data_IF_976125604944
#
_entry.id   IF_976125604944
#
_cell.length_a   1.000
_cell.length_b   1.000
_cell.length_c   1.000
_cell.angle_alpha   90.00
_cell.angle_beta   90.00
_cell.angle_gamma   90.00
#
_symmetry.space_group_name_H-M   'P 1'
#
loop_
_entity.id
_entity.type
_entity.pdbx_description
1 polymer ?
#
# COMPACT_ATOMS: atom_id res chain seq x y z
N UNK A 1 -28.43 -0.21 3.63
CA UNK A 1 -28.24 0.71 2.48
C UNK A 1 -27.77 -0.27 1.63
N UNK A 2 -28.84 -0.04 0.38
CA UNK A 2 -28.33 -0.42 -0.65
C UNK A 2 -27.19 0.58 -1.33
N UNK A 3 -26.36 0.62 -1.82
CA UNK A 3 -25.13 1.48 -2.78
C UNK A 3 -25.70 1.16 -4.21
N UNK A 4 -26.84 2.48 -4.29
CA UNK A 4 -26.96 2.75 -5.88
C UNK A 4 -25.60 2.36 -6.66
N UNK A 5 -25.48 1.51 -7.37
CA UNK A 5 -24.18 1.35 -8.35
C UNK A 5 -24.00 2.48 -9.15
N UNK A 6 -23.18 3.21 -9.06
CA UNK A 6 -22.55 4.79 -10.00
C UNK A 6 -22.65 3.68 -11.02
N UNK A 7 -22.82 4.49 -12.20
CA UNK A 7 -22.76 3.08 -13.41
C UNK A 7 -21.02 3.25 -13.50
N UNK A 8 -20.86 1.59 -14.12
CA UNK A 8 -19.47 1.42 -14.65
C UNK A 8 -18.32 2.87 -15.26
N UNK A 9 -19.03 3.21 -16.02
CA UNK A 9 -18.76 4.32 -17.17
C UNK A 9 -18.22 5.63 -16.23
N UNK A 10 -18.93 6.30 -15.50
CA UNK A 10 -18.86 7.28 -14.47
C UNK A 10 -17.52 7.01 -13.30
N UNK A 11 -17.32 5.32 -13.08
CA UNK A 11 -16.51 5.81 -12.11
C UNK A 11 -14.82 5.37 -13.09
N UNK A 12 -15.11 4.66 -14.13
CA UNK A 12 -14.01 4.58 -14.78
C UNK A 12 -13.24 6.01 -15.66
N UNK A 13 -14.51 6.87 -16.18
CA UNK A 13 -13.80 8.81 -16.55
C UNK A 13 -13.52 9.08 -14.93
N UNK A 14 -14.19 9.14 -13.68
CA UNK A 14 -13.44 9.40 -12.45
C UNK A 14 -11.99 8.82 -12.57
N UNK A 15 -12.08 7.33 -12.76
CA UNK A 15 -9.99 7.10 -12.72
C UNK A 15 -9.15 7.60 -13.43
N UNK A 16 -9.92 7.72 -15.03
CA UNK A 16 -9.43 8.49 -16.04
C UNK A 16 -8.50 9.64 -15.63
N UNK A 17 -9.92 10.49 -14.91
CA UNK A 17 -9.07 11.74 -14.07
C UNK A 17 -7.96 11.89 -13.80
N UNK A 18 -8.35 11.14 -11.91
CA UNK A 18 -7.15 10.74 -11.29
C UNK A 18 -5.92 10.57 -11.98
N UNK A 19 -5.78 9.68 -13.06
CA UNK A 19 -4.75 9.24 -13.49
C UNK A 19 -3.68 10.54 -14.09
N UNK A 20 -4.82 11.40 -14.59
CA UNK A 20 -4.08 11.80 -15.83
C UNK A 20 -3.92 13.49 -14.73
N UNK A 21 -4.31 13.84 -13.21
CA UNK A 21 -3.94 14.46 -12.36
C UNK A 21 -2.56 14.19 -11.58
N UNK A 22 -2.47 12.68 -11.92
CA UNK A 22 -1.06 12.05 -11.17
C UNK A 22 -0.06 12.13 -12.31
N UNK A 23 -0.50 11.73 -13.55
CA UNK A 23 0.88 11.52 -14.30
C UNK A 23 0.93 13.41 -14.94
N UNK A 24 0.08 14.46 -14.81
CA UNK A 24 0.47 15.77 -15.39
C UNK A 24 0.80 16.78 -14.06
N UNK A 25 0.34 16.77 -13.22
CA UNK A 25 0.85 17.59 -12.01
C UNK A 25 2.31 17.30 -11.64
N UNK A 26 2.65 18.29 -11.77
CA UNK A 26 4.44 18.50 -11.01
C UNK A 26 4.53 18.19 -9.57
N UNK A 27 4.23 17.04 -9.40
CA UNK A 27 4.36 16.66 -7.64
C UNK A 27 5.28 17.36 -6.61
N UNK A 28 6.49 17.63 -7.32
CA UNK A 28 8.15 17.45 -6.74
C UNK A 28 7.93 19.21 -6.91
N UNK A 29 7.39 20.09 -7.79
CA UNK A 29 7.17 21.29 -8.09
C UNK A 29 5.95 21.82 -6.78
N UNK A 30 5.14 21.03 -6.64
CA UNK A 30 3.93 21.28 -5.53
C UNK A 30 4.81 20.98 -3.94
N UNK A 31 5.61 20.30 -3.94
CA UNK A 31 6.33 19.42 -3.09
C UNK A 31 7.23 20.59 -2.51
N UNK A 32 7.73 20.89 -3.61
CA UNK A 32 8.89 22.51 -3.07
C UNK A 32 10.30 21.09 -2.87
N UNK A 33 10.32 19.66 -3.67
CA UNK A 33 11.14 19.14 -3.36
C UNK A 33 11.12 17.60 -4.03
N UNK A 34 12.66 17.46 -4.54
CA UNK A 34 12.77 16.56 -5.46
C UNK A 34 12.56 14.78 -4.66
N UNK A 35 12.42 14.01 -5.70
CA UNK A 35 11.89 12.75 -4.91
C UNK A 35 13.11 11.97 -5.13
N UNK A 36 14.00 11.38 -4.39
CA UNK A 36 14.68 10.60 -4.27
C UNK A 36 14.73 9.22 -4.83
N UNK A 37 13.67 9.04 -4.21
CA UNK A 37 13.29 7.15 -5.51
C UNK A 37 13.64 7.30 -6.12
N UNK A 38 12.73 8.44 -7.39
CA UNK A 38 12.73 8.58 -8.77
C UNK A 38 13.86 8.29 -9.33
N UNK A 39 15.00 9.44 -8.99
CA UNK A 39 16.46 9.73 -8.91
C UNK A 39 17.00 8.02 -9.35
N UNK A 40 16.82 7.83 -7.82
CA UNK A 40 17.65 6.50 -7.17
C UNK A 40 16.84 5.33 -8.66
N UNK A 41 16.10 5.49 -9.26
CA UNK A 41 15.52 4.28 -10.65
C UNK A 41 16.22 5.09 -11.60
N UNK A 42 16.19 5.82 -12.15
CA UNK A 42 16.92 6.56 -12.81
C UNK A 42 17.87 6.12 -12.85
N UNK A 43 19.10 6.65 -11.94
CA UNK A 43 20.04 6.02 -12.15
C UNK A 43 20.60 4.56 -11.97
N UNK A 44 19.70 3.91 -11.41
CA UNK A 44 19.97 2.79 -11.70
C UNK A 44 19.37 1.87 -13.28
N UNK A 45 18.57 2.62 -13.93
CA UNK A 45 18.04 2.45 -15.31
C UNK A 45 19.13 2.21 -16.09
N UNK A 46 19.95 3.85 -16.05
CA UNK A 46 21.31 4.11 -16.68
C UNK A 46 22.21 3.19 -16.15
N UNK A 47 22.78 2.64 -15.36
CA UNK A 47 23.89 1.34 -14.51
C UNK A 47 23.51 0.50 -15.97
N UNK A 48 21.95 -0.07 -15.63
CA UNK A 48 22.07 -1.47 -16.67
C UNK A 48 21.66 -1.01 -17.80
N UNK A 49 21.89 0.46 -18.74
CA UNK A 49 22.30 0.22 -20.15
C UNK A 49 23.66 0.25 -19.95
N UNK A 50 24.44 0.37 -19.49
CA UNK A 50 25.91 0.24 -19.58
C UNK A 50 26.58 -0.69 -19.38
N UNK A 51 26.15 -1.59 -17.82
CA UNK A 51 26.70 -3.14 -17.44
C UNK A 51 25.83 -4.29 -17.75
N UNK A 52 24.73 -3.65 -18.10
CA UNK A 52 23.79 -4.87 -18.44
C UNK A 52 23.26 -5.40 -17.11
N UNK A 53 22.73 -7.09 -17.02
CA UNK A 53 22.32 -7.45 -15.98
C UNK A 53 23.71 -7.86 -15.22
N UNK A 54 24.85 -7.87 -15.39
CA UNK A 54 26.32 -8.28 -15.22
C UNK A 54 26.40 -7.51 -13.43
N UNK A 55 26.08 -6.56 -13.34
CA UNK A 55 25.99 -5.59 -12.44
C UNK A 55 25.26 -6.07 -11.11
N UNK A 56 24.16 -7.11 -11.43
CA UNK A 56 23.49 -7.73 -9.89
C UNK A 56 24.44 -9.26 -10.26
N UNK A 57 25.02 -9.41 -8.91
CA UNK A 57 24.89 -10.70 -9.03
C UNK A 57 23.82 -11.30 -7.44
N UNK A 58 23.07 -11.75 -8.56
CA UNK A 58 21.72 -12.40 -8.09
C UNK A 58 22.24 -14.28 -7.89
N UNK A 59 22.25 -14.48 -6.82
CA UNK A 59 22.23 -16.06 -6.22
C UNK A 59 21.08 -16.20 -6.96
N UNK A 60 21.24 -17.46 -7.94
CA UNK A 60 19.89 -18.21 -8.65
C UNK A 60 18.85 -19.02 -8.28
N UNK A 61 18.95 -19.04 -6.45
CA UNK A 61 17.82 -19.44 -5.89
C UNK A 61 16.66 -18.57 -5.52
N UNK A 62 15.70 -18.86 -5.40
CA UNK A 62 13.95 -18.44 -4.88
C UNK A 62 14.61 -17.42 -4.19
N UNK A 63 15.21 -17.39 -3.32
CA UNK A 63 15.26 -16.76 -2.09
C UNK A 63 15.93 -15.02 -2.41
N UNK A 64 16.89 -15.38 -3.47
CA UNK A 64 17.83 -14.52 -3.98
C UNK A 64 16.61 -13.59 -5.70
N UNK A 65 15.94 -14.34 -6.08
CA UNK A 65 15.14 -13.92 -7.02
C UNK A 65 14.20 -12.99 -6.39
N UNK A 66 13.48 -13.50 -4.98
CA UNK A 66 12.51 -12.52 -4.41
C UNK A 66 13.41 -11.35 -3.41
N UNK A 67 14.76 -11.64 -2.85
CA UNK A 67 15.43 -10.42 -2.32
C UNK A 67 15.86 -9.38 -3.19
N UNK A 68 16.23 -9.35 -4.35
CA UNK A 68 16.82 -8.57 -5.44
C UNK A 68 15.07 -8.22 -6.26
N UNK A 69 14.66 -8.49 -6.03
CA UNK A 69 12.76 -7.68 -6.29
C UNK A 69 13.30 -8.30 -8.20
N UNK A 70 13.48 -9.62 -8.45
CA UNK A 70 14.07 -9.95 -9.95
C UNK A 70 12.92 -9.08 -10.72
N UNK A 71 11.39 -9.52 -10.80
CA UNK A 71 10.95 -8.65 -11.70
C UNK A 71 10.56 -7.72 -11.54
N UNK A 72 11.40 -6.63 -10.61
CA UNK A 72 11.65 -5.38 -11.26
C UNK A 72 12.81 -5.16 -11.71
N UNK A 73 13.86 -5.79 -11.61
CA UNK A 73 15.26 -5.52 -12.38
C UNK A 73 14.72 -5.70 -13.74
N UNK A 74 14.06 -7.00 -13.97
CA UNK A 74 13.87 -7.86 -15.22
C UNK A 74 12.60 -6.59 -16.21
N UNK A 75 12.12 -6.00 -15.56
CA UNK A 75 11.53 -4.87 -16.14
C UNK A 75 12.29 -3.85 -16.46
N UNK A 76 13.50 -3.45 -15.61
CA UNK A 76 13.88 -2.01 -15.52
C UNK A 76 15.02 -2.10 -16.80
N UNK A 77 15.61 -3.46 -16.76
CA UNK A 77 17.02 -4.24 -17.70
C UNK A 77 16.07 -3.80 -19.30
N UNK A 78 14.67 -4.48 -19.34
CA UNK A 78 13.89 -4.43 -20.53
C UNK A 78 13.77 -2.51 -21.03
N UNK A 79 14.00 -2.37 -20.05
CA UNK A 79 13.86 -0.13 -20.24
C UNK A 79 15.20 0.15 -20.98
N UNK A 80 15.91 -0.09 -20.78
CA UNK A 80 17.40 0.07 -20.55
C UNK A 80 18.01 -0.20 -21.72
N UNK A 81 17.37 -1.63 -22.75
CA UNK A 81 17.62 -2.38 -23.80
C UNK A 81 17.08 -1.52 -24.94
N UNK A 82 15.90 -1.16 -24.47
CA UNK A 82 14.87 -0.63 -25.39
C UNK A 82 15.62 1.39 -25.59
N UNK A 83 16.36 1.73 -25.01
CA UNK A 83 16.57 3.09 -25.14
C UNK A 83 15.70 3.74 -24.67
N UNK A 84 14.26 3.34 -23.74
CA UNK A 84 13.08 4.04 -23.34
C UNK A 84 13.56 5.00 -22.25
N UNK A 85 13.48 6.75 -21.92
CA UNK A 85 13.17 7.27 -21.54
C UNK A 85 13.31 6.86 -19.73
N UNK A 86 13.34 6.95 -18.93
CA UNK A 86 13.24 6.55 -17.51
C UNK A 86 12.15 7.17 -16.81
N UNK A 87 12.25 8.43 -17.03
CA UNK A 87 11.11 9.42 -16.75
C UNK A 87 10.15 9.06 -17.13
N UNK A 88 10.08 9.03 -18.21
CA UNK A 88 8.13 8.84 -19.39
C UNK A 88 7.60 7.10 -18.70
N UNK A 89 8.14 6.32 -18.86
CA UNK A 89 8.34 5.12 -18.28
C UNK A 89 7.62 5.06 -17.03
N UNK A 90 8.38 5.42 -15.99
CA UNK A 90 8.55 5.72 -14.33
C UNK A 90 7.01 6.25 -14.25
N UNK A 91 6.22 7.70 -15.12
CA UNK A 91 5.38 7.86 -15.20
C UNK A 91 4.18 6.91 -16.01
N UNK A 92 4.73 6.06 -16.68
CA UNK A 92 3.32 5.24 -17.23
C UNK A 92 3.10 4.52 -15.98
N UNK A 93 3.75 3.78 -15.53
CA UNK A 93 3.87 2.56 -14.18
C UNK A 93 2.90 3.60 -12.99
N UNK A 94 3.29 4.85 -12.34
CA UNK A 94 2.67 5.27 -11.91
C UNK A 94 1.03 5.61 -12.19
N UNK A 95 1.33 5.66 -13.53
CA UNK A 95 -0.49 5.98 -14.09
C UNK A 95 -1.49 5.08 -14.04
N UNK A 96 -0.63 3.56 -14.34
CA UNK A 96 -0.81 2.45 -14.25
C UNK A 96 -1.48 2.46 -12.43
N UNK A 97 -0.14 2.52 -11.61
CA UNK A 97 -0.75 2.15 -10.22
C UNK A 97 -2.14 3.11 -9.36
N UNK A 98 -2.15 4.12 -10.40
CA UNK A 98 -2.86 5.38 -10.22
C UNK A 98 -4.54 4.57 -10.39
N UNK A 99 -4.67 4.29 -11.30
CA UNK A 99 -5.59 3.87 -12.14
C UNK A 99 -6.53 2.80 -11.31
N UNK A 100 -5.27 1.34 -10.95
CA UNK A 100 -5.73 0.48 -10.64
C UNK A 100 -6.30 0.85 -8.72
N UNK A 101 -5.26 1.65 -8.75
CA UNK A 101 -5.60 1.81 -7.06
C UNK A 101 -7.51 2.35 -7.00
N UNK A 102 -7.32 3.61 -7.71
CA UNK A 102 -8.56 4.25 -8.05
C UNK A 102 -10.04 3.35 -8.34
N UNK A 103 -9.66 2.42 -9.27
CA UNK A 103 -10.52 1.53 -9.52
C UNK A 103 -10.90 0.26 -8.49
N UNK A 104 -9.85 -0.09 -8.10
CA UNK A 104 -10.17 -0.25 -6.46
C UNK A 104 -11.13 0.19 -5.47
N UNK A 105 -11.41 1.42 -5.23
CA UNK A 105 -11.68 2.18 -4.25
C UNK A 105 -12.61 2.66 -4.55
N UNK A 106 -13.16 2.86 -5.92
CA UNK A 106 -14.21 3.49 -6.50
C UNK A 106 -15.41 2.39 -6.83
N UNK A 107 -15.07 0.91 -6.74
CA UNK A 107 -15.74 -0.18 -6.21
C UNK A 107 -16.84 0.17 -4.99
N UNK A 108 -16.38 0.80 -4.56
CA UNK A 108 -17.00 0.07 -2.86
C UNK A 108 -17.07 1.94 -2.46
N UNK A 109 -16.69 3.02 -2.50
CA UNK A 109 -16.84 3.89 -2.03
C UNK A 109 -17.55 5.11 -3.14
N UNK A 110 -17.75 4.06 -4.50
CA UNK A 110 -17.95 5.49 -5.57
C UNK A 110 -16.54 6.43 -6.26
N UNK A 111 -16.75 7.05 -7.41
CA UNK A 111 -15.67 7.55 -8.18
C UNK A 111 -15.23 8.71 -7.16
N UNK A 112 -16.06 9.65 -7.02
CA UNK A 112 -15.48 10.93 -6.32
C UNK A 112 -14.99 10.72 -5.16
N UNK A 113 -15.56 10.28 -4.31
CA UNK A 113 -15.06 10.04 -2.62
C UNK A 113 -13.87 9.31 -2.97
N UNK A 114 -14.08 8.23 -4.09
CA UNK A 114 -12.26 7.67 -4.01
C UNK A 114 -10.98 8.49 -4.20
N UNK A 115 -11.57 9.42 -4.79
CA UNK A 115 -10.61 10.47 -5.78
C UNK A 115 -10.01 11.45 -4.46
N UNK A 116 -10.96 11.77 -3.43
CA UNK A 116 -10.70 12.52 -2.27
C UNK A 116 -9.92 11.68 -0.86
N UNK A 117 -10.15 10.46 -1.05
CA UNK A 117 -9.14 9.43 -0.23
C UNK A 117 -7.77 9.70 -0.98
N UNK A 118 -7.58 9.39 -2.39
CA UNK A 118 -6.37 8.88 -3.07
C UNK A 118 -5.89 10.51 -3.31
N UNK A 119 -6.10 11.36 -3.28
CA UNK A 119 -5.75 12.73 -3.19
C UNK A 119 -4.76 12.98 -1.92
N UNK A 120 -4.58 11.72 -0.89
CA UNK A 120 -3.95 12.10 0.54
C UNK A 120 -2.43 11.95 -0.23
N UNK A 121 -1.53 13.33 0.68
CA UNK A 121 -0.24 13.34 0.19
C UNK A 121 0.47 12.16 0.40
N UNK A 122 0.48 11.05 1.09
CA UNK A 122 1.12 9.87 1.09
C UNK A 122 0.65 9.26 0.54
N UNK A 123 -0.46 9.12 -0.38
CA UNK A 123 -1.06 8.50 -1.52
C UNK A 123 -0.44 8.85 -2.77
N UNK A 124 -0.15 10.20 -2.87
CA UNK A 124 0.36 10.57 -4.17
C UNK A 124 2.15 10.76 -4.11
N UNK A 125 2.24 10.92 -2.99
CA UNK A 125 4.10 10.43 -2.99
C UNK A 125 4.18 8.88 -3.17
N UNK A 126 3.60 7.91 -2.32
CA UNK A 126 3.36 6.45 -2.70
C UNK A 126 3.25 6.17 -3.93
N UNK A 127 2.68 7.00 -4.93
CA UNK A 127 2.32 6.92 -6.82
C UNK A 127 3.47 7.33 -7.26
N UNK A 128 4.03 8.54 -7.25
CA UNK A 128 4.89 9.54 -8.09
C UNK A 128 6.06 9.12 -7.12
N UNK A 129 6.34 8.80 -6.09
CA UNK A 129 8.24 8.70 -5.71
C UNK A 129 8.31 6.63 -5.87
N UNK A 130 7.66 6.45 -5.13
CA UNK A 130 7.58 4.98 -4.31
C UNK A 130 6.82 3.70 -6.04
N UNK A 131 7.20 3.81 -6.93
CA UNK A 131 6.83 3.68 -8.42
C UNK A 131 6.30 2.41 -7.83
N UNK A 132 7.70 1.05 -7.83
CA UNK A 132 7.65 -0.31 -7.64
C UNK A 132 6.55 -0.25 -6.60
N UNK A 133 6.81 0.10 -5.36
CA UNK A 133 5.33 -0.49 -4.41
C UNK A 133 4.63 0.03 -4.61
N UNK A 134 3.75 0.85 -5.55
CA UNK A 134 2.67 1.07 -5.56
C UNK A 134 2.42 0.50 -7.03
N UNK A 135 2.78 0.09 -7.67
CA UNK A 135 2.82 -1.12 -8.86
C UNK A 135 2.65 -2.48 -8.45
N UNK A 136 3.53 -3.18 -7.24
CA UNK A 136 3.39 -4.33 -6.45
C UNK A 136 2.17 -4.05 -6.09
N UNK A 137 1.57 -3.28 -5.31
CA UNK A 137 0.27 -3.24 -4.65
C UNK A 137 -0.72 -2.71 -5.50
N UNK A 138 -0.74 -2.51 -6.44
CA UNK A 138 -1.66 -1.94 -7.60
C UNK A 138 -2.23 -3.17 -8.11
N UNK A 139 -1.37 -4.18 -8.38
CA UNK A 139 -1.49 -5.74 -8.70
C UNK A 139 -2.15 -6.34 -7.58
N UNK A 140 -2.00 -6.61 -6.44
CA UNK A 140 -2.02 -7.04 -5.30
C UNK A 140 -4.02 -6.32 -5.03
N UNK A 141 -4.18 -5.66 -5.05
CA UNK A 141 -5.42 -5.06 -4.91
C UNK A 141 -6.32 -5.10 -6.40
N UNK A 142 -5.92 -5.64 -7.44
CA UNK A 142 -6.52 -5.77 -8.69
C UNK A 142 -6.57 -7.61 -8.49
N UNK A 143 -5.84 -8.58 -7.80
CA UNK A 143 -5.86 -10.00 -7.15
C UNK A 143 -6.91 -9.69 -6.49
N UNK A 144 -7.04 -8.92 -5.72
CA UNK A 144 -8.20 -8.89 -4.80
C UNK A 144 -9.69 -8.71 -5.25
N UNK A 145 -9.97 -8.00 -6.11
CA UNK A 145 -11.23 -7.68 -7.12
C UNK A 145 -11.54 -8.68 -7.88
N UNK A 146 -10.78 -9.62 -8.64
CA UNK A 146 -10.51 -10.69 -9.24
C UNK A 146 -10.99 -11.87 -8.82
N UNK A 147 -10.91 -11.77 -7.54
CA UNK A 147 -11.28 -13.36 -6.47
C UNK A 147 -12.90 -12.66 -6.35
N UNK A 148 -13.42 -12.00 -6.30
CA UNK A 148 -15.13 -11.69 -6.34
C UNK A 148 -15.78 -11.71 -7.27
N UNK A 149 -15.01 -12.10 -8.71
CA UNK A 149 -15.71 -12.54 -10.10
C UNK A 149 -15.44 -14.33 -10.72
N UNK A 150 -16.16 -14.44 -11.74
CA UNK A 150 -16.07 -15.96 -12.02
C UNK A 150 -14.92 -15.72 -13.27
N UNK A 151 -14.18 -14.86 -13.11
CA UNK A 151 -12.73 -15.07 -14.04
C UNK A 151 -11.59 -15.72 -13.73
N UNK A 152 -11.83 -17.05 -14.06
CA UNK A 152 -10.57 -17.72 -14.28
C UNK A 152 -9.83 -17.90 -12.72
N UNK A 153 -10.11 -18.95 -11.65
CA UNK A 153 -9.78 -19.01 -10.27
C UNK A 153 -7.99 -18.85 -10.26
N UNK A 154 -7.48 -19.34 -11.15
CA UNK A 154 -6.10 -19.37 -11.30
C UNK A 154 -5.20 -17.78 -11.15
N UNK A 155 -5.95 -16.77 -11.96
CA UNK A 155 -5.50 -15.49 -12.12
C UNK A 155 -5.09 -14.65 -11.22
N UNK A 156 -5.57 -14.48 -9.99
CA UNK A 156 -5.56 -14.06 -8.93
C UNK A 156 -4.10 -14.58 -8.28
N UNK A 157 -4.40 -15.43 -8.29
CA UNK A 157 -3.08 -16.21 -7.55
C UNK A 157 -1.72 -16.18 -7.59
N UNK A 158 -1.46 -15.74 -9.46
CA UNK A 158 -0.80 -15.50 -10.14
C UNK A 158 -0.65 -14.34 -9.74
N UNK A 159 -1.08 -13.30 -9.78
CA UNK A 159 -1.20 -11.99 -9.61
C UNK A 159 -0.46 -11.34 -8.20
N UNK A 160 -0.57 -12.67 -6.80
CA UNK A 160 -0.33 -12.68 -6.14
C UNK A 160 1.04 -13.30 -5.86
N UNK A 161 1.36 -14.19 -6.18
CA UNK A 161 2.79 -14.67 -6.53
C UNK A 161 3.46 -13.70 -7.08
N UNK A 162 3.50 -12.99 -8.49
CA UNK A 162 4.14 -12.19 -8.86
C UNK A 162 4.70 -10.79 -8.11
N UNK A 163 3.66 -10.34 -7.60
CA UNK A 163 3.76 -9.31 -6.66
C UNK A 163 5.37 -9.32 -5.19
N UNK A 164 5.36 -9.95 -4.47
CA UNK A 164 6.19 -10.50 -4.26
C UNK A 164 7.64 -9.72 -5.13
N UNK A 165 8.03 -10.52 -6.34
CA UNK A 165 9.50 -10.14 -7.29
C UNK A 165 9.03 -8.97 -8.01
N UNK A 166 8.22 -7.97 -7.54
CA UNK A 166 8.61 -6.58 -7.86
C UNK A 166 8.87 -5.91 -6.62
N UNK A 167 8.74 -6.12 -5.26
CA UNK A 167 8.66 -5.45 -4.57
C UNK A 167 8.66 -6.81 -3.09
N UNK A 168 9.55 -7.29 -2.48
CA UNK A 168 9.64 -8.27 -1.28
C UNK A 168 8.41 -7.52 -0.43
N UNK A 169 8.39 -6.26 0.29
CA UNK A 169 7.18 -5.83 1.14
C UNK A 169 5.84 -6.39 0.76
N UNK A 170 5.55 -7.11 -0.42
CA UNK A 170 4.36 -7.56 -0.67
C UNK A 170 4.19 -8.92 0.14
N UNK A 171 5.53 -9.44 0.43
CA UNK A 171 4.74 -10.90 1.23
C UNK A 171 4.37 -10.38 2.52
N UNK A 172 4.51 -9.42 2.98
CA UNK A 172 3.75 -8.93 4.15
C UNK A 172 2.12 -8.38 4.20
N UNK A 173 1.94 -7.58 3.26
CA UNK A 173 0.75 -7.46 2.78
C UNK A 173 0.21 -8.11 2.18
N UNK A 174 0.63 -9.39 1.54
CA UNK A 174 -0.56 -10.90 1.13
C UNK A 174 -0.40 -11.77 2.42
N UNK A 175 0.21 -11.88 3.23
CA UNK A 175 -0.21 -12.53 4.63
C UNK A 175 -1.05 -11.90 4.83
N UNK A 176 -1.03 -10.46 5.22
CA UNK A 176 -1.88 -9.87 6.45
C UNK A 176 -3.44 -9.92 5.73
N UNK A 177 -3.72 -9.94 4.24
CA UNK A 177 -4.61 -9.98 3.44
C UNK A 177 -5.24 -11.68 3.84
N UNK A 178 -4.48 -12.58 3.31
CA UNK A 178 -5.05 -13.87 3.92
C UNK A 178 -5.60 -14.21 5.22
N UNK A 179 -4.55 -13.63 6.20
CA UNK A 179 -5.45 -13.60 7.26
C UNK A 179 -5.95 -13.19 7.77
N UNK A 180 -6.54 -12.04 7.37
CA UNK A 180 -7.78 -11.04 7.55
C UNK A 180 -8.78 -11.85 7.16
N UNK A 181 -8.55 -12.37 5.65
CA UNK A 181 -10.11 -13.15 5.05
C UNK A 181 -10.02 -14.07 5.81
N UNK A 182 -9.21 -15.01 6.82
CA UNK A 182 -9.42 -16.28 7.18
C UNK A 182 -9.89 -15.68 8.90
N UNK A 183 -9.49 -15.05 9.23
CA UNK A 183 -10.25 -14.06 10.60
C UNK A 183 -11.96 -13.48 9.99
N UNK A 184 -11.81 -13.23 9.29
CA UNK A 184 -13.43 -12.81 8.98
C UNK A 184 -14.42 -13.93 8.37
N UNK A 185 -13.71 -14.89 8.03
CA UNK A 185 -14.71 -16.20 7.99
C UNK A 185 -14.36 -16.87 9.59
N UNK A 186 -14.26 -17.19 10.34
CA UNK A 186 -14.24 -17.17 11.55
C UNK A 186 -15.87 -17.34 12.08
N UNK A 187 -16.81 -17.99 12.54
CA UNK A 187 -17.92 -18.01 12.85
C UNK A 187 -17.92 -18.07 14.52
N UNK A 188 -17.31 -18.43 15.17
CA UNK A 188 -17.26 -18.69 16.55
C UNK A 188 -16.74 -17.89 17.51
N UNK A 189 -16.12 -16.54 16.87
CA UNK A 189 -16.14 -15.23 17.79
C UNK A 189 -16.94 -14.32 18.17
N UNK A 190 -17.00 -13.58 18.86
CA UNK A 190 -17.75 -12.12 19.12
C UNK A 190 -16.97 -11.06 18.30
N UNK A 191 -17.56 -9.94 17.09
CA UNK A 191 -16.51 -9.00 16.59
C UNK A 191 -15.25 -8.32 17.68
N UNK A 192 -15.92 -8.19 18.57
CA UNK A 192 -14.92 -7.48 19.57
C UNK A 192 -13.68 -8.28 20.15
N UNK A 193 -14.23 -9.66 20.15
CA UNK A 193 -12.96 -10.58 20.43
C UNK A 193 -12.03 -10.76 19.23
N UNK A 194 -12.98 -11.02 17.78
CA UNK A 194 -11.89 -11.03 16.88
C UNK A 194 -11.08 -9.93 16.69
N UNK A 195 -11.72 -8.49 16.83
CA UNK A 195 -10.90 -7.33 16.98
C UNK A 195 -9.83 -7.23 17.62
N UNK A 196 -9.71 -8.16 19.15
CA UNK A 196 -9.01 -7.74 20.42
C UNK A 196 -8.14 -8.92 19.60
N UNK A 197 -8.23 -10.31 18.83
CA UNK A 197 -7.11 -11.03 18.14
C UNK A 197 -6.97 -10.13 17.34
N UNK A 198 -7.07 -9.84 16.69
CA UNK A 198 -6.56 -9.16 15.27
C UNK A 198 -5.54 -7.98 15.67
N UNK A 199 -5.70 -7.40 16.60
CA UNK A 199 -5.06 -6.19 17.20
C UNK A 199 -3.52 -7.07 17.99
N UNK A 200 -4.00 -8.08 18.77
CA UNK A 200 -3.18 -8.84 19.67
C UNK A 200 -1.85 -9.42 18.24
N UNK A 201 -2.27 -10.22 17.32
CA UNK A 201 -1.68 -10.75 16.20
C UNK A 201 -0.67 -9.37 15.77
N UNK A 202 -1.54 -8.03 15.72
CA UNK A 202 -0.81 -6.83 14.80
C UNK A 202 0.21 -6.31 15.58
N UNK A 203 -0.06 -6.20 17.04
CA UNK A 203 0.83 -5.91 18.06
C UNK A 203 2.01 -7.20 18.20
N UNK A 204 1.86 -8.33 17.91
CA UNK A 204 2.95 -8.97 18.09
C UNK A 204 3.99 -9.35 16.68
N UNK A 205 2.94 -9.22 16.04
CA UNK A 205 3.82 -9.10 14.81
C UNK A 205 4.61 -7.83 14.38
N UNK A 206 4.45 -7.04 14.85
CA UNK A 206 4.81 -5.40 15.46
C UNK A 206 6.19 -5.50 16.19
N UNK A 207 6.18 -6.54 17.03
CA UNK A 207 7.62 -6.74 17.98
C UNK A 207 8.17 -7.64 17.44
N UNK A 208 8.14 -8.80 16.96
CA UNK A 208 8.71 -9.60 15.86
C UNK A 208 9.55 -9.13 15.15
N UNK A 209 8.67 -8.40 14.22
CA UNK A 209 9.54 -7.68 12.92
C UNK A 209 10.71 -6.68 13.49
N UNK A 210 10.47 -5.94 14.69
CA UNK A 210 10.84 -5.05 15.38
C UNK A 210 12.36 -5.47 15.43
N UNK A 211 12.48 -6.75 16.19
CA UNK A 211 13.31 -7.15 16.99
C UNK A 211 14.13 -8.02 16.33
N UNK A 212 13.74 -8.30 14.89
CA UNK A 212 14.38 -9.52 14.07
C UNK A 212 14.02 -8.94 12.67
N UNK A 213 13.69 -7.87 11.75
CA UNK A 213 14.01 -7.54 10.49
C UNK A 213 15.20 -7.35 10.46
N UNK A 214 16.29 -6.90 10.97
CA UNK A 214 17.69 -6.86 11.34
C UNK A 214 18.56 -8.24 10.82
N UNK A 215 18.55 -8.64 11.49
CA UNK A 215 18.98 -9.91 11.80
C UNK A 215 18.53 -11.16 10.65
N UNK A 216 17.37 -11.27 10.20
CA UNK A 216 17.12 -11.75 9.08
C UNK A 216 17.34 -11.12 8.16
N UNK A 217 17.39 -9.43 7.93
CA UNK A 217 17.90 -9.04 6.48
C UNK A 217 19.71 -9.04 6.38
N UNK A 218 20.28 -9.26 7.57
CA UNK A 218 21.68 -9.57 7.94
C UNK A 218 21.90 -11.18 7.74
N UNK A 219 21.09 -11.95 7.81
CA UNK A 219 21.37 -13.57 7.61
C UNK A 219 20.96 -13.42 6.14
N UNK A 220 20.05 -12.64 5.40
CA UNK A 220 19.99 -12.81 3.94
C UNK A 220 21.25 -12.39 2.89
N UNK A 221 22.14 -11.64 3.60
CA UNK A 221 23.04 -11.09 2.45
C UNK A 221 22.90 -9.68 2.12
N UNK A 222 21.69 -9.24 3.01
CA UNK A 222 21.40 -7.57 2.84
C UNK A 222 21.80 -6.89 3.74
N UNK A 223 22.56 -6.19 3.06
CA UNK A 223 23.94 -4.91 3.88
C UNK A 223 23.00 -3.66 3.30
N UNK A 224 21.36 -3.72 3.63
CA UNK A 224 20.96 -2.54 3.71
C UNK A 224 21.27 -1.65 4.90
N UNK A 225 21.80 -0.75 5.26
CA UNK A 225 21.58 0.00 6.54
C UNK A 225 20.11 0.42 6.76
N UNK A 226 19.56 -0.46 7.96
CA UNK A 226 18.25 0.01 8.35
C UNK A 226 18.16 1.36 8.98
N UNK A 227 19.52 1.67 9.77
CA UNK A 227 19.77 2.93 10.34
C UNK A 227 19.99 4.17 10.05
N UNK A 228 19.77 4.05 9.05
CA UNK A 228 19.53 5.28 7.69
C UNK A 228 18.27 5.88 6.88
N UNK A 229 17.29 4.83 7.77
CA UNK A 229 15.98 5.09 7.36
C UNK A 229 14.95 5.83 8.37
N UNK A 230 14.50 7.02 8.25
CA UNK A 230 14.32 7.78 9.33
C UNK A 230 12.79 7.52 9.29
N UNK A 231 12.21 7.25 10.62
CA UNK A 231 11.44 6.94 11.27
C UNK A 231 10.12 8.09 11.18
N UNK A 232 9.31 7.63 11.26
CA UNK A 232 7.88 9.03 11.41
C UNK A 232 7.61 9.44 12.44
N UNK A 233 7.15 10.55 12.96
CA UNK A 233 6.98 11.22 14.13
C UNK A 233 5.93 10.33 14.88
N UNK A 234 6.25 10.29 16.18
CA UNK A 234 4.70 9.45 17.18
C UNK A 234 3.45 10.50 16.85
N UNK A 235 3.62 11.85 16.80
CA UNK A 235 2.59 12.21 16.66
C UNK A 235 1.77 12.23 15.00
N UNK A 236 2.53 11.96 14.15
CA UNK A 236 2.41 11.77 12.46
C UNK A 236 1.34 9.83 12.88
N UNK A 237 2.43 9.30 13.48
CA UNK A 237 1.57 7.40 14.07
C UNK A 237 0.47 7.77 15.19
N UNK A 238 0.28 8.83 15.60
CA UNK A 238 -0.66 8.60 16.66
C UNK A 238 -2.50 8.53 15.62
N UNK A 239 -2.23 9.54 14.49
CA UNK A 239 -3.64 9.38 13.79
C UNK A 239 -3.99 8.13 13.34
N UNK A 240 -2.96 7.41 12.86
CA UNK A 240 -3.29 5.82 12.47
C UNK A 240 -3.94 4.71 13.95
N UNK A 241 -2.85 5.25 15.02
CA UNK A 241 -3.79 4.35 16.02
C UNK A 241 -4.72 4.93 16.99
N UNK A 242 -5.47 5.97 16.28
CA UNK A 242 -6.63 6.52 16.49
C UNK A 242 -7.62 5.78 15.60
N UNK A 243 -7.38 5.86 14.58
CA UNK A 243 -8.29 5.16 13.33
C UNK A 243 -8.38 3.62 14.14
N UNK A 244 -7.39 2.41 14.48
CA UNK A 244 -7.16 1.76 15.16
C UNK A 244 -8.44 1.33 16.27
N UNK A 245 -8.41 2.73 17.18
CA UNK A 245 -9.07 2.57 18.26
C UNK A 245 -10.40 2.67 17.76
N UNK A 246 -10.34 3.07 16.90
CA UNK A 246 -12.11 3.63 16.49
C UNK A 246 -12.80 2.25 15.58
N UNK A 247 -11.90 1.91 15.61
CA UNK A 247 -12.18 0.80 14.77
C UNK A 247 -12.69 -0.81 15.82
N UNK A 248 -11.99 -0.95 17.12
CA UNK A 248 -12.24 -1.48 17.54
C UNK A 248 -13.03 -0.96 19.11
N UNK A 249 -13.59 -0.09 18.97
CA UNK A 249 -14.51 0.39 19.70
C UNK A 249 -16.08 -0.08 19.22
N UNK A 250 -15.76 0.22 17.67
CA UNK A 250 -16.94 0.38 16.78
C UNK A 250 -17.25 -1.37 16.90
N UNK A 251 -16.30 -2.23 17.43
CA UNK A 251 -16.20 -3.57 16.80
C UNK A 251 -17.26 -3.77 18.32
N UNK A 252 -17.75 -3.19 18.95
CA UNK A 252 -18.81 -3.71 20.40
C UNK A 252 -20.06 -3.27 19.89
N UNK A 253 -20.60 -2.69 18.70
CA UNK A 253 -21.35 -1.71 18.61
C UNK A 253 -22.19 -2.63 17.11
N UNK A 254 -21.54 -3.24 16.37
CA UNK A 254 -21.51 -3.96 15.22
C UNK A 254 -21.58 -5.48 15.14
N UNK A 255 -22.30 -6.26 14.19
CA UNK A 255 -21.78 -7.71 13.86
C UNK A 255 -20.80 -8.03 12.31
N UNK A 256 -20.72 -6.76 11.62
CA UNK A 256 -19.95 -6.89 10.42
C UNK A 256 -18.95 -7.73 10.56
N UNK A 257 -18.26 -8.75 10.52
CA UNK A 257 -16.78 -8.96 9.94
C UNK A 257 -16.68 -9.51 8.72
N UNK A 258 -15.42 -8.43 8.08
CA UNK A 258 -15.32 -7.92 6.99
C UNK A 258 -13.59 -8.23 6.93
N UNK A 259 -13.38 -8.54 5.99
CA UNK A 259 -11.07 -9.25 5.51
C UNK A 259 -10.74 -7.02 5.84
N UNK A 260 -11.11 -6.46 5.39
CA UNK A 260 -10.48 -4.85 5.30
C UNK A 260 -10.60 -4.82 6.51
N UNK A 261 -11.92 -4.48 7.15
CA UNK A 261 -11.82 -4.63 9.20
C UNK A 261 -10.40 -5.21 9.57
N UNK A 262 -10.47 -6.64 9.51
CA UNK A 262 -9.48 -6.90 10.06
C UNK A 262 -7.75 -6.78 9.49
N UNK A 263 -7.88 -6.43 8.12
CA UNK A 263 -6.72 -6.12 7.35
C UNK A 263 -5.85 -4.38 8.08
N UNK A 264 -7.29 -3.45 8.55
CA UNK A 264 -6.86 -2.01 8.33
C UNK A 264 -5.95 -2.21 9.85
N UNK A 265 -7.20 -3.02 10.89
CA UNK A 265 -6.87 -2.52 11.98
C UNK A 265 -5.52 -3.58 12.10
N UNK A 266 -4.82 -4.30 11.78
CA UNK A 266 -4.64 -5.58 12.03
C UNK A 266 -2.52 -4.62 11.66
N UNK A 267 -3.13 -3.60 10.32
CA UNK A 267 -1.41 -2.72 10.00
C UNK A 267 -1.87 -1.49 10.54
N UNK A 268 -2.45 -0.47 10.94
CA UNK A 268 -2.44 -0.08 11.86
C UNK A 268 -1.42 0.21 13.46
N UNK A 269 -2.26 -1.17 14.15
CA UNK A 269 -1.48 -1.64 15.42
C UNK A 269 0.16 -2.00 14.99
N UNK A 270 0.31 -2.88 13.79
CA UNK A 270 1.64 -3.33 13.99
C UNK A 270 2.51 -2.21 12.99
N UNK A 271 2.22 -1.23 12.45
CA UNK A 271 3.23 -0.60 12.20
C UNK A 271 3.04 0.76 13.70
N UNK A 272 2.26 1.39 14.14
CA UNK A 272 2.22 1.69 15.43
C UNK A 272 3.62 1.36 16.08
N UNK A 273 3.45 0.23 16.19
CA UNK A 273 4.32 -0.80 17.11
C UNK A 273 5.74 -0.47 16.41
N UNK A 274 6.36 -1.03 15.22
CA UNK A 274 7.03 -0.37 14.08
C UNK A 274 7.99 0.42 14.17
N UNK A 275 7.22 1.16 14.48
CA UNK A 275 7.22 2.78 14.19
C UNK A 275 7.96 3.04 15.51
N UNK A 276 7.38 3.00 16.34
CA UNK A 276 7.56 3.69 17.49
C UNK A 276 8.95 2.27 18.20
N UNK A 277 9.05 1.63 17.93
CA UNK A 277 10.08 0.73 18.11
C UNK A 277 11.57 1.22 17.11
N UNK A 278 11.16 2.26 16.21
CA UNK A 278 12.76 2.72 15.32
C UNK A 278 12.74 2.15 14.26
N UNK A 279 11.76 1.17 13.42
CA UNK A 279 11.55 0.42 12.40
C UNK A 279 10.82 1.19 11.17
N UNK A 280 11.78 1.82 10.32
CA UNK A 280 10.74 2.76 9.50
C UNK A 280 9.76 1.50 8.53
N UNK A 281 8.43 1.66 9.01
CA UNK A 281 7.00 1.13 8.22
C UNK A 281 6.03 1.71 7.80
N UNK A 282 6.41 3.09 7.84
CA UNK A 282 5.09 3.96 7.37
C UNK A 282 4.78 3.70 6.39
N UNK A 283 5.49 2.96 4.84
CA UNK A 283 5.25 2.77 3.91
C UNK A 283 4.02 1.45 3.81
N UNK A 284 3.81 1.08 4.96
CA UNK A 284 2.59 -0.01 4.73
C UNK A 284 1.61 0.18 5.29
N UNK A 285 1.44 1.58 5.80
CA UNK A 285 0.21 2.76 6.09
C UNK A 285 0.05 2.89 4.37
N UNK A 286 0.76 3.78 3.85
CA UNK A 286 0.60 4.39 2.47
C UNK A 286 -0.29 3.44 1.39
N UNK A 287 0.34 2.24 1.21
CA UNK A 287 -0.02 1.29 0.51
C UNK A 287 -1.19 0.74 1.03
N UNK A 288 -1.75 0.91 2.57
CA UNK A 288 -3.15 0.62 2.76
C UNK A 288 -3.93 1.14 2.96
N UNK A 289 -4.11 2.36 3.00
CA UNK A 289 -4.90 3.61 2.67
C UNK A 289 -6.15 3.18 2.20
N UNK A 290 -6.09 2.67 0.79
CA UNK A 290 -7.48 2.37 0.20
C UNK A 290 -8.27 1.46 0.90
N UNK A 291 -7.20 0.16 1.71
CA UNK A 291 -8.24 -0.25 2.85
C UNK A 291 -8.39 -0.10 3.89
N UNK A 292 -7.95 1.16 4.30
CA UNK A 292 -7.69 1.56 5.53
C UNK A 292 -9.46 2.91 5.36
N UNK A 293 -9.42 3.07 4.61
CA UNK A 293 -10.38 3.98 3.90
C UNK A 293 -11.85 2.90 3.55
N UNK A 294 -11.70 1.98 3.45
CA UNK A 294 -12.68 0.78 3.05
C UNK A 294 -13.03 0.45 4.56
N UNK A 295 -12.67 0.07 5.41
CA UNK A 295 -12.76 -0.26 7.19
C UNK A 295 -14.15 1.09 7.73
N UNK A 296 -13.38 2.10 6.68
CA UNK A 296 -15.19 2.72 8.03
C UNK A 296 -16.49 3.12 7.20
N UNK A 297 -16.54 2.08 5.86
CA UNK A 297 -17.89 1.84 5.33
C UNK A 297 -19.34 1.44 6.32
N UNK A 298 -18.27 0.15 7.25
CA UNK A 298 -18.84 -0.59 8.21
C UNK A 298 -19.06 -0.41 9.51
N UNK A 299 -18.51 1.10 9.80
CA UNK A 299 -18.57 2.02 11.02
C UNK A 299 -20.37 2.43 11.07
N UNK A 300 -20.90 2.55 12.58
CA UNK A 300 -22.13 3.52 12.75
C UNK A 300 -22.16 4.93 12.07
N UNK A 301 -23.03 5.41 11.67
CA UNK A 301 -23.06 6.34 11.08
C UNK A 301 -22.55 7.78 11.68
N UNK A 302 -22.66 7.96 12.72
CA UNK A 302 -22.04 9.05 13.32
C UNK A 302 -20.25 9.02 13.36
N UNK A 303 -19.84 7.50 13.71
CA UNK A 303 -18.27 7.30 13.66
C UNK A 303 -17.82 7.46 12.50
N UNK A 304 -18.88 7.00 11.54
CA UNK A 304 -18.16 7.28 9.80
C UNK A 304 -17.90 8.40 9.88
N UNK A 305 -19.27 9.49 9.74
CA UNK A 305 -18.85 10.76 9.76
C UNK A 305 -17.75 11.52 10.35
N UNK A 306 -17.67 11.10 11.59
CA UNK A 306 -16.21 11.49 12.43
C UNK A 306 -15.06 11.29 11.92
N UNK A 307 -15.21 9.71 11.04
CA UNK A 307 -13.64 8.86 10.70
C UNK A 307 -13.43 9.91 8.85
N UNK A 308 -14.61 9.87 8.74
CA UNK A 308 -14.11 10.62 7.41
C UNK A 308 -13.76 12.51 7.47
N UNK A 309 -14.53 12.97 8.49
CA UNK A 309 -14.27 14.20 8.65
C UNK A 309 -12.46 14.44 9.27
N UNK A 310 -12.46 13.54 9.89
CA UNK A 310 -11.19 13.49 10.65
C UNK A 310 -10.03 12.71 9.27
N UNK A 311 -10.49 12.23 8.55
CA UNK A 311 -9.48 12.21 7.27
C UNK A 311 -9.42 13.02 6.37
N UNK A 312 -10.16 14.15 6.05
CA UNK A 312 -10.49 14.95 5.34
C UNK A 312 -9.23 16.09 5.57
N UNK A 313 -9.61 16.04 7.02
CA UNK A 313 -8.75 17.24 8.30
C UNK A 313 -7.26 16.45 7.97
N UNK A 314 -7.21 15.45 8.52
CA UNK A 314 -5.72 14.85 8.21
C UNK A 314 -5.27 15.08 6.74
N UNK A 315 -5.45 14.70 5.64
CA UNK A 315 -5.34 15.62 4.38
C UNK A 315 -4.91 16.62 4.13
N UNK A 316 -5.64 17.21 4.85
CA UNK A 316 -5.50 19.23 4.42
C UNK A 316 -4.18 19.42 5.73
N UNK A 317 -3.84 19.27 6.62
CA UNK A 317 -2.79 19.09 7.79
C UNK A 317 -1.41 18.26 6.89
N UNK A 318 -1.70 17.33 5.94
CA UNK A 318 -0.59 16.85 5.63
C UNK A 318 -0.03 17.44 4.50
N UNK A 319 -0.99 18.34 3.55
CA UNK A 319 -0.81 18.93 2.07
C UNK A 319 -0.49 20.12 2.48
N UNK A 320 -0.54 20.73 3.94
CA UNK A 320 -0.01 21.84 4.49
C UNK A 320 1.67 21.86 4.57
N UNK A 321 1.92 20.77 5.54
CA UNK A 321 3.13 20.25 5.37
C UNK A 321 3.85 19.81 4.98
N UNK A 322 3.30 19.16 3.60
CA UNK A 322 4.15 18.66 2.38
C UNK A 322 4.50 19.90 1.32
N UNK A 323 3.84 20.87 1.16
CA UNK A 323 3.90 22.10 0.34
C UNK A 323 5.17 22.83 1.32
N UNK A 324 5.39 22.92 2.25
CA UNK A 324 6.46 23.58 3.69
C UNK A 324 7.53 23.03 3.06
#
# INVERSE_FOLDING_TARGET
MSFRTIPIVKRTFAGLVFTFLIAVVPWDYVRNAEFADVENYVSRIDILKTHGLDYYDYNKSIVGLLTFEYAWVRLLTFLARNNLDPQQILGILSAISAFLTHRFLSRYLGGIAAILILANPITIDLLVSQVRSALAFSIVLTAVQMQEGSLRRLLPYILFAVAPFIHTGMILVIFVYFLSVWLSRRRSSTLLNSAFLTAGLGLLSGLVISTTVVDIAQAMGDRRNFSDTETKSLSYMFFWFLWAALLVIQASARSTRTWYYHFSLYICIAVWVMESSGIASFRFIALSIPIIALSSIHLHKRARIIAWVAMLFYNFLLYYYWTL
#
